data_IF_626434313319
#
_entry.id   IF_626434313319
#
_cell.length_a   1.000
_cell.length_b   1.000
_cell.length_c   1.000
_cell.angle_alpha   90.00
_cell.angle_beta   90.00
_cell.angle_gamma   90.00
#
_symmetry.space_group_name_H-M   'P 1'
#
loop_
_entity.id
_entity.type
_entity.pdbx_description
1 polymer ?
#
# COMPACT_ATOMS: atom_id res chain seq x y z
N UNK A 1 12.06 13.80 -6.76
CA UNK A 1 11.42 12.86 -6.22
C UNK A 1 11.16 14.10 -4.93
N UNK A 2 9.88 14.29 -4.86
CA UNK A 2 9.33 15.09 -3.66
C UNK A 2 9.58 14.06 -2.52
N UNK A 3 9.20 14.55 -1.40
CA UNK A 3 9.78 13.76 -0.31
C UNK A 3 8.20 13.05 0.71
N UNK A 4 7.27 13.39 0.15
CA UNK A 4 6.09 12.27 0.15
C UNK A 4 6.28 10.72 -0.66
N UNK A 5 7.02 11.17 -1.93
CA UNK A 5 7.22 9.90 -2.62
C UNK A 5 8.18 8.89 -1.63
N UNK A 6 9.10 9.87 -1.00
CA UNK A 6 10.23 8.80 -0.61
C UNK A 6 9.62 8.24 0.58
N UNK A 7 8.63 8.83 1.42
CA UNK A 7 8.29 8.32 2.48
C UNK A 7 7.42 7.22 2.11
N UNK A 8 6.35 7.14 1.17
CA UNK A 8 6.35 5.88 0.48
C UNK A 8 7.04 4.90 -0.09
N UNK A 9 7.83 4.87 -0.58
CA UNK A 9 9.29 3.54 -1.00
C UNK A 9 9.51 3.59 -0.27
N UNK A 10 9.93 4.58 1.25
CA UNK A 10 10.70 3.57 2.77
C UNK A 10 9.33 2.74 2.96
N UNK A 11 8.04 2.83 2.54
CA UNK A 11 7.05 2.41 3.49
C UNK A 11 7.13 0.69 2.77
N UNK A 12 7.09 1.16 1.41
CA UNK A 12 7.05 -0.29 0.22
C UNK A 12 8.06 -0.89 0.48
N UNK A 13 9.55 -0.54 0.73
CA UNK A 13 10.72 -1.59 1.17
C UNK A 13 10.61 -1.81 2.40
N UNK A 14 9.96 -1.09 3.35
CA UNK A 14 9.76 -2.14 4.59
C UNK A 14 8.72 -3.10 4.20
N UNK A 15 7.36 -3.28 3.98
CA UNK A 15 6.81 -4.25 3.50
C UNK A 15 7.50 -5.66 2.38
N UNK A 16 8.20 -5.47 1.36
CA UNK A 16 8.56 -6.20 0.78
C UNK A 16 9.80 -6.97 1.59
N UNK A 17 10.64 -6.48 2.63
CA UNK A 17 11.85 -6.50 3.70
C UNK A 17 10.69 -7.81 4.33
N UNK A 18 9.71 -7.41 4.83
CA UNK A 18 8.88 -7.94 5.86
C UNK A 18 7.90 -8.93 5.21
N UNK A 19 8.06 -8.77 4.23
CA UNK A 19 7.43 -10.28 3.53
C UNK A 19 5.87 -10.13 3.39
N UNK A 20 5.52 -8.89 3.29
CA UNK A 20 4.03 -8.35 3.88
C UNK A 20 3.44 -7.62 2.47
N UNK A 21 2.13 -8.28 1.94
CA UNK A 21 1.69 -7.50 0.59
C UNK A 21 0.21 -6.95 1.09
N UNK A 22 0.88 -6.00 1.48
CA UNK A 22 -0.58 -5.05 1.98
C UNK A 22 -1.99 -5.46 0.97
N UNK A 23 -2.18 -5.65 0.42
CA UNK A 23 -3.28 -5.59 -1.10
C UNK A 23 -4.59 -4.81 -0.76
N UNK A 24 -4.30 -3.55 -0.45
CA UNK A 24 -5.45 -2.35 -0.28
C UNK A 24 -4.78 -1.25 -0.34
N UNK A 25 -3.43 -1.41 -1.10
CA UNK A 25 -2.78 -0.07 -0.87
C UNK A 25 -3.68 1.07 -1.63
N UNK A 26 -4.15 2.30 -1.55
CA UNK A 26 -5.09 3.41 -1.77
C UNK A 26 -4.62 4.63 -1.22
N UNK A 27 -4.94 5.62 -1.62
CA UNK A 27 -4.68 6.85 -0.86
C UNK A 27 -5.37 7.76 0.25
N UNK A 28 -6.21 6.90 0.47
CA UNK A 28 -7.25 6.50 1.92
C UNK A 28 -6.68 5.61 2.90
N UNK A 29 -5.30 5.13 2.33
CA UNK A 29 -4.96 4.22 3.56
C UNK A 29 -3.56 4.75 3.94
N UNK A 30 -3.17 5.74 3.35
CA UNK A 30 -2.16 6.40 3.33
C UNK A 30 -2.19 7.65 4.17
N UNK A 31 -1.99 7.40 5.71
CA UNK A 31 -2.45 9.18 6.68
C UNK A 31 -0.70 9.82 6.31
N UNK A 32 -0.89 10.96 7.26
CA UNK A 32 0.13 11.84 7.20
C UNK A 32 0.33 11.42 8.75
N UNK A 33 1.45 11.58 9.19
CA UNK A 33 1.59 11.17 10.72
C UNK A 33 1.30 12.90 10.98
N UNK A 34 1.57 14.07 11.09
CA UNK A 34 1.15 15.45 11.32
C UNK A 34 0.95 16.25 10.08
N UNK A 35 0.15 17.37 10.62
CA UNK A 35 -0.57 18.12 9.23
C UNK A 35 0.74 19.32 9.12
N UNK A 36 0.92 19.45 7.50
CA UNK A 36 1.87 20.21 6.76
C UNK A 36 3.41 19.26 6.92
N UNK A 37 3.33 18.13 7.31
CA UNK A 37 5.05 17.27 7.26
C UNK A 37 3.67 16.17 5.77
N UNK A 38 5.55 15.53 5.52
CA UNK A 38 5.22 14.73 4.12
C UNK A 38 5.49 13.11 5.13
N UNK A 39 6.10 12.85 6.17
CA UNK A 39 5.92 11.57 6.77
C UNK A 39 4.48 11.06 6.86
N UNK A 40 4.60 9.86 6.14
CA UNK A 40 3.17 9.13 6.04
C UNK A 40 3.16 7.43 7.11
N UNK A 41 2.07 7.22 6.83
CA UNK A 41 1.76 6.17 7.92
C UNK A 41 1.07 5.11 7.13
N UNK A 42 0.83 3.71 6.32
CA UNK A 42 0.66 2.85 5.91
C UNK A 42 -0.96 2.49 6.87
N UNK A 43 -1.86 2.33 6.92
CA UNK A 43 -3.43 1.62 7.09
C UNK A 43 -3.92 0.33 6.62
N UNK A 44 -4.92 0.07 7.71
CA UNK A 44 -5.48 -1.25 7.16
C UNK A 44 -5.46 -2.15 6.39
N UNK A 45 -4.65 -2.84 7.84
CA UNK A 45 -3.96 -4.39 6.84
C UNK A 45 -4.98 -5.77 7.38
N UNK A 46 -6.30 -5.13 7.27
CA UNK A 46 -7.36 -5.87 7.17
C UNK A 46 -7.58 -6.97 6.20
N UNK A 47 -6.81 -6.71 4.89
CA UNK A 47 -6.98 -7.56 3.67
C UNK A 47 -5.28 -7.64 3.19
N UNK A 48 -4.03 -8.18 4.17
CA UNK A 48 -2.62 -7.47 3.99
C UNK A 48 -2.48 -9.44 4.62
N UNK A 49 -1.19 -9.93 3.37
CA UNK A 49 -0.61 -11.01 3.41
C UNK A 49 0.63 -11.66 3.68
N UNK A 50 1.14 -12.45 3.93
CA UNK A 50 2.35 -12.72 3.95
C UNK A 50 2.53 -13.45 2.57
N UNK A 51 3.62 -12.98 2.10
CA UNK A 51 3.86 -13.41 0.57
C UNK A 51 3.96 -14.91 0.19
N UNK A 52 4.04 -15.93 1.20
CA UNK A 52 4.30 -17.35 1.23
C UNK A 52 2.78 -17.59 1.34
N UNK A 53 1.83 -17.07 2.39
CA UNK A 53 0.54 -17.03 2.42
C UNK A 53 -0.59 -16.43 1.63
N UNK A 54 -0.09 -16.79 0.28
CA UNK A 54 -0.66 -16.13 -1.07
C UNK A 54 -1.68 -17.11 -1.26
N UNK A 55 -2.96 -17.29 -0.88
CA UNK A 55 -3.84 -18.28 -0.73
C UNK A 55 -5.04 -18.33 -1.92
N UNK A 56 -4.58 -17.49 -3.07
CA UNK A 56 -5.14 -17.07 -4.04
C UNK A 56 -6.72 -16.31 -3.79
N UNK A 57 -6.65 -15.89 -2.55
CA UNK A 57 -7.94 -14.50 -2.47
C UNK A 57 -7.63 -13.42 -2.94
N UNK A 58 -8.83 -13.72 -4.05
CA UNK A 58 -8.90 -11.84 -4.83
C UNK A 58 -9.10 -10.30 -4.23
N UNK A 59 -7.45 -10.74 -3.58
CA UNK A 59 -7.69 -9.24 -2.32
C UNK A 59 -6.99 -7.87 -3.43
N UNK A 60 -7.96 -7.13 -3.50
CA UNK A 60 -7.93 -6.16 -3.86
C UNK A 60 -8.83 -5.08 -4.85
N UNK A 61 -9.87 -3.72 -3.76
CA UNK A 61 -10.66 -3.43 -4.39
C UNK A 61 -11.00 -3.05 -5.80
N UNK A 62 -11.64 -3.61 -6.60
CA UNK A 62 -12.05 -3.63 -8.02
C UNK A 62 -11.91 -1.99 -8.41
N UNK A 63 -11.97 -0.97 -7.64
CA UNK A 63 -12.12 0.33 -8.29
C UNK A 63 -10.30 0.21 -8.84
N UNK A 64 -9.12 0.43 -8.48
CA UNK A 64 -7.95 0.58 -8.61
C UNK A 64 -7.35 -0.71 -9.93
N UNK A 65 -7.96 -1.65 -10.28
CA UNK A 65 -7.83 -2.54 -11.06
C UNK A 65 -8.59 -2.24 -12.30
N UNK A 66 -9.70 -1.45 -12.50
CA UNK A 66 -9.93 -0.87 -13.88
C UNK A 66 -9.27 0.02 -14.98
N UNK A 67 -8.86 0.77 -13.84
CA UNK A 67 -7.67 2.38 -14.20
C UNK A 67 -6.57 1.69 -14.95
N UNK A 68 -6.19 0.24 -14.86
CA UNK A 68 -4.73 -0.12 -15.37
C UNK A 68 -5.48 -1.58 -16.58
N UNK A 69 -6.70 -1.61 -16.75
CA UNK A 69 -7.06 -2.46 -17.50
C UNK A 69 -8.10 -2.21 -19.00
N UNK A 70 -7.93 -0.76 -19.13
CA UNK A 70 -8.74 -0.26 -19.92
C UNK A 70 -7.82 -0.20 -21.28
N UNK A 71 -8.72 -1.22 -22.59
CA UNK A 71 -7.34 -0.90 -23.73
C UNK A 71 -7.91 0.64 -24.37
#
# INVERSE_FOLDING_TARGET
>A
MGTFENSVLQCLDSLQKNRIIHCDLKPENILLKEFGKTDIKVTDFGSSCYDHQRNGKYIQTMQWREHSWAP
#
